data_IF_349994293542
#
_entry.id   IF_349994293542
#
_cell.length_a   1.000
_cell.length_b   1.000
_cell.length_c   1.000
_cell.angle_alpha   90.00
_cell.angle_beta   90.00
_cell.angle_gamma   90.00
#
_symmetry.space_group_name_H-M   'P 1'
#
loop_
_entity.id
_entity.type
_entity.pdbx_description
1 polymer ?
#
# COMPACT_ATOMS: atom_id res chain seq x y z
N UNK A 1 27.50 -7.45 -5.85
CA UNK A 1 27.87 -6.18 -5.65
C UNK A 1 26.61 -5.01 -5.81
N UNK A 2 25.66 -5.15 -4.37
CA UNK A 2 24.86 -4.49 -4.04
C UNK A 2 25.41 -3.27 -4.35
N UNK A 3 25.16 -1.91 -4.98
CA UNK A 3 26.04 -0.57 -5.09
C UNK A 3 24.83 -0.22 -3.85
N UNK A 4 26.24 0.79 -3.04
CA UNK A 4 25.66 1.12 -1.80
C UNK A 4 24.17 2.09 -1.70
N UNK A 5 23.84 2.58 -2.81
CA UNK A 5 22.69 3.14 -3.34
C UNK A 5 21.75 2.01 -2.85
N UNK A 6 22.09 1.00 -3.79
CA UNK A 6 20.35 -0.09 -3.44
C UNK A 6 19.90 -0.44 -2.15
N UNK A 7 21.35 -0.54 -0.88
CA UNK A 7 21.11 -0.97 0.11
C UNK A 7 20.14 0.43 0.56
N UNK A 8 20.67 1.63 0.33
CA UNK A 8 20.40 2.64 0.94
C UNK A 8 18.89 3.14 0.78
N UNK A 9 18.51 2.82 -0.44
CA UNK A 9 16.51 3.04 -0.91
C UNK A 9 16.19 1.61 -0.07
N UNK A 10 16.63 0.25 0.03
CA UNK A 10 15.64 -0.52 1.04
C UNK A 10 15.65 -0.16 2.47
N UNK A 11 16.89 0.66 2.80
CA UNK A 11 16.80 1.02 4.20
C UNK A 11 15.61 2.20 4.72
N UNK A 12 15.75 2.92 3.41
CA UNK A 12 14.51 4.36 3.39
C UNK A 12 12.74 3.63 3.28
N UNK A 13 12.83 3.02 2.71
CA UNK A 13 11.50 1.76 1.73
C UNK A 13 11.03 1.34 3.51
N UNK A 14 12.25 0.73 3.99
CA UNK A 14 11.87 -0.02 5.35
C UNK A 14 11.23 0.84 6.53
N UNK A 15 12.09 2.06 6.37
CA UNK A 15 11.87 3.10 8.00
C UNK A 15 10.52 3.68 7.46
N UNK A 16 10.29 3.82 6.07
CA UNK A 16 8.77 4.74 5.61
C UNK A 16 7.60 3.54 6.09
N UNK A 17 7.96 2.23 5.49
CA UNK A 17 6.80 1.57 5.88
C UNK A 17 6.70 1.40 7.54
N UNK A 18 8.07 1.02 8.22
CA UNK A 18 7.55 1.01 9.66
C UNK A 18 6.86 2.37 10.37
N UNK A 19 7.34 3.75 9.62
CA UNK A 19 6.69 4.78 10.29
C UNK A 19 5.59 4.70 10.27
N UNK A 20 4.72 4.28 8.49
CA UNK A 20 3.44 4.56 8.31
C UNK A 20 2.53 3.00 8.89
N UNK A 21 3.22 2.16 9.72
CA UNK A 21 2.48 0.87 10.49
C UNK A 21 2.55 1.70 11.94
N UNK A 22 3.43 2.35 11.91
CA UNK A 22 3.55 2.94 13.23
C UNK A 22 2.36 4.55 13.58
N UNK A 23 2.26 4.93 11.95
CA UNK A 23 1.32 6.06 12.31
C UNK A 23 0.05 5.47 12.09
N UNK A 24 -0.13 4.31 11.26
CA UNK A 24 -1.55 3.34 11.42
C UNK A 24 -2.00 2.76 12.85
N UNK A 25 -0.54 2.47 13.30
CA UNK A 25 -1.28 2.19 14.84
C UNK A 25 -1.45 3.10 16.37
N UNK A 26 -0.92 4.36 15.89
CA UNK A 26 -0.71 5.30 16.36
C UNK A 26 -2.63 5.95 16.23
N UNK A 27 -2.59 6.52 15.10
CA UNK A 27 -4.11 7.14 14.20
C UNK A 27 -5.27 6.56 14.30
N UNK A 28 -5.24 5.28 14.53
CA UNK A 28 -6.15 3.80 15.01
C UNK A 28 -6.62 3.99 16.30
N UNK A 29 -5.36 3.29 17.22
CA UNK A 29 -5.65 3.36 18.40
C UNK A 29 -6.07 4.89 19.58
N UNK A 30 -6.07 5.72 18.89
CA UNK A 30 -6.18 6.53 19.82
C UNK A 30 -7.23 7.43 19.67
N UNK A 31 -7.81 7.15 18.58
CA UNK A 31 -8.96 8.18 17.89
C UNK A 31 -10.49 7.43 17.37
N UNK A 32 -11.21 8.46 17.46
CA UNK A 32 -12.60 8.20 17.04
C UNK A 32 -12.94 8.54 15.64
N UNK A 33 -11.68 8.64 14.66
CA UNK A 33 -11.00 8.55 13.16
C UNK A 33 -11.09 7.53 12.81
N UNK A 34 -12.41 7.21 12.31
CA UNK A 34 -13.21 6.01 11.98
C UNK A 34 -12.05 5.93 10.57
N UNK A 35 -12.15 4.52 10.61
CA UNK A 35 -11.69 2.81 9.69
C UNK A 35 -11.74 3.77 8.19
N UNK A 36 -12.38 5.07 7.81
CA UNK A 36 -12.83 4.84 6.28
C UNK A 36 -10.95 5.63 5.55
N UNK A 37 -9.87 5.76 6.56
CA UNK A 37 -8.61 6.61 6.21
C UNK A 37 -7.82 5.41 5.97
N UNK A 38 -8.00 4.72 6.64
CA UNK A 38 -6.90 3.11 6.75
C UNK A 38 -6.28 2.91 5.10
N UNK A 39 -7.17 2.55 4.11
CA UNK A 39 -6.80 2.16 2.95
C UNK A 39 -5.86 3.21 2.44
N UNK A 40 -6.51 4.49 2.55
CA UNK A 40 -5.43 5.95 2.11
C UNK A 40 -3.83 6.05 2.53
N UNK A 41 -4.54 6.10 4.01
CA UNK A 41 -3.02 5.90 5.04
C UNK A 41 -1.80 4.99 4.46
N UNK A 42 -2.28 3.58 4.01
CA UNK A 42 -1.66 2.17 3.44
C UNK A 42 -1.07 2.50 2.24
N UNK A 43 -1.79 2.76 1.39
CA UNK A 43 -1.62 3.71 0.17
C UNK A 43 -0.38 4.96 -0.08
N UNK A 44 -0.47 5.72 0.99
CA UNK A 44 0.30 6.88 1.08
C UNK A 44 1.89 6.12 1.53
N UNK A 45 1.59 5.45 2.44
CA UNK A 45 2.87 4.40 2.93
C UNK A 45 3.40 3.91 2.04
N UNK A 46 2.89 3.47 0.98
CA UNK A 46 3.25 2.49 0.25
C UNK A 46 3.95 3.28 -1.18
N UNK A 47 3.76 4.92 -1.24
CA UNK A 47 3.58 5.52 -2.15
C UNK A 47 4.72 6.09 -1.65
N UNK A 48 4.86 7.11 -0.74
CA UNK A 48 6.45 7.33 0.64
C UNK A 48 7.40 6.25 -0.14
N UNK A 49 7.46 4.93 0.79
CA UNK A 49 8.11 3.93 0.06
C UNK A 49 8.89 4.08 -1.32
N UNK A 50 7.47 4.18 -2.52
CA UNK A 50 7.92 3.71 -3.73
C UNK A 50 8.90 5.13 -4.25
N UNK A 51 8.11 6.59 -3.84
CA UNK A 51 9.10 7.60 -3.94
C UNK A 51 10.25 7.66 -3.83
N UNK A 52 11.04 6.69 -2.21
CA UNK A 52 12.16 7.07 -1.74
C UNK A 52 13.32 6.01 -2.36
N UNK A 53 12.79 5.53 -3.57
CA UNK A 53 13.36 4.47 -4.56
C UNK A 53 13.67 5.43 -6.26
N UNK A 54 12.63 6.77 -6.06
CA UNK A 54 12.58 7.25 -7.14
C UNK A 54 12.20 6.16 -8.29
N UNK A 55 12.29 6.59 -9.90
CA UNK A 55 11.45 6.08 -10.48
C UNK A 55 11.69 4.29 -11.13
N UNK A 56 12.68 3.52 -9.79
CA UNK A 56 12.91 2.02 -9.65
C UNK A 56 12.58 2.03 -8.26
N UNK A 57 11.64 2.41 -7.56
CA UNK A 57 11.32 2.49 -6.67
C UNK A 57 9.88 1.31 -6.24
N UNK A 58 10.51 0.33 -5.65
CA UNK A 58 9.36 -0.57 -5.10
C UNK A 58 7.93 -0.34 -4.99
N UNK A 59 7.02 -0.83 -5.28
CA UNK A 59 5.67 -0.68 -4.39
C UNK A 59 4.69 0.54 -5.36
N UNK A 60 5.38 1.31 -6.84
CA UNK A 60 4.49 2.05 -7.32
C UNK A 60 3.29 1.25 -7.67
N UNK A 61 3.12 0.26 -8.27
CA UNK A 61 2.09 -0.79 -8.46
C UNK A 61 0.92 -0.91 -7.77
N UNK A 62 1.41 -1.64 -6.09
CA UNK A 62 0.77 -1.25 -4.94
C UNK A 62 0.53 -0.24 -4.66
N UNK A 63 1.13 0.82 -4.53
CA UNK A 63 0.77 2.12 -4.16
C UNK A 63 -0.36 3.07 -4.59
N UNK A 64 -0.62 2.53 -6.67
CA UNK A 64 -1.07 3.51 -6.77
C UNK A 64 -2.69 3.07 -6.77
N UNK A 65 -2.60 2.10 -6.71
CA UNK A 65 -3.87 0.76 -6.23
C UNK A 65 -4.88 1.47 -5.20
N UNK A 66 -3.92 1.13 -4.21
CA UNK A 66 -4.57 1.41 -2.65
C UNK A 66 -4.65 3.02 -2.25
N UNK A 67 -4.17 4.10 -3.32
CA UNK A 67 -4.52 5.34 -3.05
C UNK A 67 -6.02 5.50 -3.60
N UNK A 68 -5.69 5.05 -5.29
CA UNK A 68 -7.18 5.41 -5.75
C UNK A 68 -8.19 4.96 -4.85
N UNK A 69 -8.45 3.67 -4.30
CA UNK A 69 -9.00 3.04 -3.18
C UNK A 69 -9.32 3.45 -2.30
N UNK A 70 -8.53 3.86 -1.36
CA UNK A 70 -8.49 5.02 0.02
C UNK A 70 -9.15 5.76 -0.56
N UNK A 71 -8.81 6.74 -2.26
CA UNK A 71 -9.93 7.89 -2.06
C UNK A 71 -10.96 7.91 -2.13
N UNK A 72 -11.34 6.84 -2.92
CA UNK A 72 -12.59 6.15 -2.57
C UNK A 72 -13.62 5.83 -1.55
N UNK A 73 -12.90 5.22 -0.39
CA UNK A 73 -13.34 4.94 0.59
C UNK A 73 -13.44 6.13 1.81
N UNK A 74 -12.89 6.98 1.74
CA UNK A 74 -13.28 8.28 2.17
C UNK A 74 -14.21 8.93 1.22
N UNK A 75 -14.15 9.33 0.21
CA UNK A 75 -15.17 10.25 -0.54
C UNK A 75 -16.66 9.43 0.08
N UNK A 76 -17.05 7.86 -0.48
CA UNK A 76 -18.09 7.15 0.19
C UNK A 76 -18.27 7.84 1.65
N UNK A 77 -17.14 7.65 2.65
CA UNK A 77 -17.54 7.65 4.04
C UNK A 77 -17.56 8.79 4.68
N UNK A 78 -17.14 9.93 3.69
CA UNK A 78 -17.26 11.33 3.83
C UNK A 78 -19.09 11.99 3.28
N UNK A 79 -19.42 11.81 2.09
CA UNK A 79 -20.47 12.11 1.39
C UNK A 79 -21.05 10.95 1.86
N UNK A 80 -22.00 9.62 2.22
CA UNK A 80 -22.53 9.14 2.48
C UNK A 80 -23.65 8.79 1.42
N UNK A 81 -23.28 8.47 0.25
CA UNK A 81 -23.80 8.64 -1.00
C UNK A 81 -25.02 8.06 -1.04
N UNK A 82 -26.69 8.32 -1.31
CA UNK A 82 -27.82 7.71 -0.97
C UNK A 82 -28.05 6.38 -1.96
N UNK A 83 -27.51 6.98 -3.66
CA UNK A 83 -27.92 6.29 -5.10
C UNK A 83 -26.85 5.57 -5.31
N UNK A 84 -25.75 5.57 -4.56
CA UNK A 84 -24.39 4.75 -5.55
C UNK A 84 -23.96 3.52 -4.61
N UNK A 85 -24.03 2.54 -5.44
CA UNK A 85 -23.45 0.85 -5.48
C UNK A 85 -21.85 1.60 -4.26
N UNK A 86 -21.95 1.48 -3.19
CA UNK A 86 -20.62 1.44 -2.58
C UNK A 86 -19.57 0.66 -3.11
N UNK A 87 -19.63 -0.51 -3.76
CA UNK A 87 -18.40 -1.60 -4.14
C UNK A 87 -18.53 -0.83 -5.54
N UNK A 88 -18.93 -0.44 -6.08
CA UNK A 88 -19.20 0.41 -7.42
C UNK A 88 -18.33 1.25 -7.33
N UNK A 89 -18.04 2.23 -6.50
CA UNK A 89 -17.55 3.08 -6.35
C UNK A 89 -15.65 2.92 -5.66
N UNK A 90 -15.51 2.08 -4.60
CA UNK A 90 -14.65 1.73 -4.69
C UNK A 90 -13.60 0.48 -5.86
N UNK A 91 -14.73 0.10 -6.76
CA UNK A 91 -13.64 -0.46 -7.72
C UNK A 91 -13.57 0.43 -9.31
N UNK A 92 -14.15 1.70 -8.62
CA UNK A 92 -13.67 2.49 -9.44
C UNK A 92 -12.55 3.26 -9.27
N UNK A 93 -12.61 3.77 -7.94
CA UNK A 93 -11.05 4.25 -7.36
C UNK A 93 -9.99 3.18 -7.46
N UNK A 94 -10.25 2.34 -7.39
CA UNK A 94 -8.93 1.16 -7.46
C UNK A 94 -8.61 1.04 -9.26
N UNK A 95 -10.04 1.06 -9.84
CA UNK A 95 -9.21 1.10 -11.44
C UNK A 95 -8.33 2.08 -11.90
N UNK A 96 -9.12 3.19 -11.49
CA UNK A 96 -8.24 4.92 -11.63
C UNK A 96 -7.34 4.82 -10.80
N UNK A 97 -6.59 3.88 -9.52
CA UNK A 97 -5.07 3.81 -9.38
C UNK A 97 -4.77 2.81 -10.61
N UNK A 98 -5.06 1.51 -10.51
CA UNK A 98 -4.33 0.74 -11.49
C UNK A 98 -4.07 1.38 -13.06
N UNK A 99 -4.75 3.08 -13.46
CA UNK A 99 -4.81 3.34 -14.84
C UNK A 99 -3.19 4.36 -14.58
N UNK A 100 -3.45 4.68 -13.24
CA UNK A 100 -2.11 5.87 -13.18
C UNK A 100 -1.41 5.25 -12.65
N UNK A 101 -1.20 4.10 -12.17
CA UNK A 101 0.00 2.79 -12.15
C UNK A 101 0.37 2.45 -13.84
N UNK A 102 -0.61 2.60 -14.64
CA UNK A 102 -0.65 1.81 -16.01
C UNK A 102 0.36 3.39 -16.83
N UNK A 103 -0.04 4.35 -16.45
CA UNK A 103 0.55 5.59 -17.05
C UNK A 103 2.08 6.10 -16.41
N UNK A 104 1.97 5.85 -15.00
CA UNK A 104 3.41 5.72 -14.64
C UNK A 104 4.34 4.73 -15.31
N UNK A 105 3.78 3.69 -15.64
CA UNK A 105 4.55 2.41 -16.09
C UNK A 105 5.05 2.50 -17.58
N UNK A 106 4.30 3.30 -18.47
CA UNK A 106 4.18 4.24 -19.67
C UNK A 106 5.60 5.14 -19.48
N UNK A 107 5.64 5.96 -18.36
CA UNK A 107 6.64 7.00 -17.76
C UNK A 107 8.22 6.14 -17.57
N UNK A 108 8.39 4.84 -17.87
CA UNK A 108 9.34 4.04 -17.24
C UNK A 108 9.79 4.27 -15.53
N UNK A 109 8.61 3.94 -14.94
CA UNK A 109 8.55 3.72 -13.70
C UNK A 109 8.32 2.24 -13.45
N UNK A 110 8.93 1.71 -12.59
CA UNK A 110 9.05 0.03 -12.06
C UNK A 110 7.63 -0.46 -11.44
N UNK A 111 6.86 -0.12 -12.19
CA UNK A 111 5.11 -0.58 -12.03
C UNK A 111 5.07 -1.75 -12.93
N UNK A 112 4.60 -3.27 -11.65
CA UNK A 112 4.40 -4.56 -12.21
C UNK A 112 3.37 -4.77 -12.69
N UNK A 113 2.65 -5.03 -13.58
CA UNK A 113 1.22 -4.99 -13.93
C UNK A 113 0.35 -6.27 -13.53
N UNK A 114 1.08 -7.80 -13.30
CA UNK A 114 1.05 -8.29 -12.09
C UNK A 114 0.69 -7.92 -10.67
N UNK A 115 1.79 -7.04 -10.26
CA UNK A 115 1.49 -6.14 -9.15
C UNK A 115 0.36 -5.23 -8.86
N UNK A 116 0.17 -4.81 -9.94
CA UNK A 116 -1.75 -3.75 -9.78
C UNK A 116 -2.28 -4.84 -10.40
N UNK A 117 -2.57 -6.27 -10.74
CA UNK A 117 -3.99 -7.01 -10.48
C UNK A 117 -3.98 -7.23 -9.29
N UNK A 118 -2.62 -8.49 -8.55
CA UNK A 118 -2.40 -8.83 -7.49
C UNK A 118 -2.90 -7.62 -6.78
N UNK A 119 -2.69 -6.26 -6.51
CA UNK A 119 -3.06 -5.11 -5.73
C UNK A 119 -4.37 -5.07 -5.64
N UNK A 120 -5.14 -5.06 -6.89
CA UNK A 120 -6.46 -5.10 -7.03
C UNK A 120 -7.40 -6.03 -6.57
N UNK A 121 -6.95 -7.87 -6.91
CA UNK A 121 -7.76 -8.56 -6.56
C UNK A 121 -7.48 -8.45 -4.89
N UNK A 122 -6.77 -8.09 -4.36
CA UNK A 122 -6.19 -8.41 -2.85
C UNK A 122 -7.58 -7.44 -2.23
N UNK A 123 -7.43 -6.26 -2.69
CA UNK A 123 -8.90 -5.21 -2.52
C UNK A 123 -10.06 -5.31 -2.95
N UNK A 124 -10.16 -6.45 -3.48
CA UNK A 124 -11.31 -6.83 -3.79
C UNK A 124 -12.26 -7.95 -3.26
N UNK A 125 -10.95 -8.33 -2.47
CA UNK A 125 -11.00 -9.88 -2.08
C UNK A 125 -11.35 -9.37 -0.51
N UNK A 126 -10.70 -8.44 -0.10
CA UNK A 126 -10.68 -8.02 1.30
C UNK A 126 -12.41 -7.45 1.28
N UNK A 127 -13.09 -6.65 0.72
CA UNK A 127 -14.29 -6.07 0.11
C UNK A 127 -15.27 -7.53 0.05
N UNK A 128 -15.24 -8.05 -0.27
CA UNK A 128 -16.02 -9.35 -0.67
C UNK A 128 -15.72 -10.46 0.96
N UNK A 129 -14.67 -10.36 1.86
CA UNK A 129 -14.95 -10.86 3.04
C UNK A 129 -15.84 -10.32 3.87
N UNK A 130 -15.80 -8.93 3.61
CA UNK A 130 -15.92 -7.91 4.84
C UNK A 130 -17.67 -8.01 5.15
N UNK A 131 -18.40 -8.03 4.61
CA UNK A 131 -19.63 -8.94 5.14
C UNK A 131 -19.82 -9.64 6.37
N UNK A 132 -18.65 -10.82 5.95
CA UNK A 132 -19.14 -11.88 6.66
C UNK A 132 -17.94 -11.90 7.58
N UNK A 133 -17.23 -10.90 7.78
CA UNK A 133 -16.16 -10.67 9.00
C UNK A 133 -15.80 -8.92 8.71
N UNK A 134 -16.77 -8.34 9.12
CA UNK A 134 -16.71 -6.63 9.64
C UNK A 134 -15.33 -6.58 10.21
N UNK A 135 -14.95 -6.80 11.37
CA UNK A 135 -13.84 -6.76 11.81
C UNK A 135 -12.32 -6.70 10.79
N UNK A 136 -12.59 -7.66 10.10
CA UNK A 136 -11.15 -7.47 9.48
C UNK A 136 -10.84 -6.75 8.39
N UNK A 137 -12.09 -5.59 8.23
CA UNK A 137 -12.02 -4.23 7.74
C UNK A 137 -11.13 -3.50 9.02
N UNK A 138 -11.67 -3.20 9.80
CA UNK A 138 -11.75 -2.30 11.13
C UNK A 138 -10.59 -2.55 11.96
N UNK A 139 -9.96 -3.51 11.56
CA UNK A 139 -8.54 -4.06 12.24
C UNK A 139 -6.86 -3.02 12.16
N UNK A 140 -7.25 -2.04 11.89
CA UNK A 140 -6.16 -1.53 11.23
C UNK A 140 -4.96 -1.55 12.02
N UNK A 141 -4.84 -2.88 13.07
CA UNK A 141 -3.41 -3.38 13.91
C UNK A 141 -3.28 -4.37 12.35
N UNK A 142 -4.04 -5.11 12.32
CA UNK A 142 -4.11 -6.24 10.45
C UNK A 142 -3.42 -5.60 9.77
N UNK A 143 -3.84 -4.18 9.00
CA UNK A 143 -2.79 -3.72 8.36
C UNK A 143 -1.64 -3.05 8.69
N UNK A 144 -1.54 -2.51 10.17
CA UNK A 144 -0.57 -2.15 10.57
C UNK A 144 0.76 -3.14 10.32
N UNK A 145 0.52 -4.54 10.96
CA UNK A 145 1.54 -5.69 11.09
C UNK A 145 1.48 -6.30 9.61
N UNK A 146 1.16 -6.36 8.31
CA UNK A 146 1.68 -6.54 7.45
C UNK A 146 2.32 -5.75 7.31
N UNK A 147 2.07 -4.07 6.87
CA UNK A 147 3.06 -3.24 6.87
C UNK A 147 4.08 -3.04 7.41
N UNK A 148 4.64 -3.69 8.85
CA UNK A 148 5.76 -4.09 10.06
C UNK A 148 6.61 -5.03 9.06
N UNK A 149 5.47 -6.25 9.01
CA UNK A 149 6.38 -7.19 8.27
C UNK A 149 6.80 -6.88 6.87
N UNK A 150 6.31 -6.02 6.12
CA UNK A 150 7.12 -5.88 4.57
C UNK A 150 8.14 -4.68 5.07
N UNK A 151 7.79 -3.89 6.14
CA UNK A 151 9.20 -3.28 6.34
C UNK A 151 10.37 -4.15 6.94
N UNK A 152 10.08 -4.58 7.97
CA UNK A 152 11.14 -5.83 8.53
C UNK A 152 11.73 -6.31 7.54
N UNK A 153 11.16 -7.31 6.47
CA UNK A 153 11.11 -8.09 5.37
C UNK A 153 12.32 -7.04 4.49
N UNK A 154 12.03 -5.80 4.12
CA UNK A 154 12.94 -4.88 3.54
C UNK A 154 14.66 -4.48 4.21
N UNK A 155 14.30 -4.53 5.63
CA UNK A 155 15.53 -4.49 6.36
C UNK A 155 16.06 -5.29 6.82
N UNK A 156 15.50 -6.90 7.04
CA UNK A 156 16.35 -8.16 6.83
C UNK A 156 17.07 -8.43 5.25
N UNK A 157 16.05 -8.02 4.16
CA UNK A 157 16.97 -7.87 2.75
C UNK A 157 18.10 -7.22 2.66
N UNK A 158 18.21 -5.91 3.47
CA UNK A 158 19.07 -4.88 3.11
C UNK A 158 20.62 -5.47 4.02
N UNK A 159 20.04 -6.09 5.29
CA UNK A 159 21.56 -6.64 6.09
C UNK A 159 21.77 -8.11 5.96
N UNK A 160 21.64 -8.81 4.59
CA UNK A 160 22.15 -9.86 4.70
C UNK A 160 23.05 -9.75 4.33
N UNK A 161 24.26 -10.77 3.82
CA UNK A 161 25.48 -10.48 3.29
C UNK A 161 25.43 -10.91 1.91
N UNK A 162 25.98 -10.81 0.60
CA UNK A 162 25.94 -10.54 -0.82
C UNK A 162 26.72 -12.36 -0.36
N UNK A 163 25.74 -13.50 -0.56
CA UNK A 163 26.28 -14.86 -0.33
C UNK A 163 26.68 -15.30 -2.21
N UNK A 164 27.40 -14.31 -2.62
CA UNK A 164 27.74 -14.64 -3.99
C UNK A 164 29.25 -14.33 -4.64
N UNK A 165 30.41 -14.33 -3.30
CA UNK A 165 32.03 -14.60 -3.16
C UNK A 165 32.45 -15.43 -2.99
N UNK A 166 32.17 -16.37 -3.00
CA UNK A 166 32.81 -17.72 -2.66
C UNK A 166 32.63 -18.92 -2.77
N UNK A 167 32.86 -19.14 -4.80
CA UNK A 167 33.15 -20.30 -5.48
C UNK A 167 33.50 -19.88 -6.25
#
# INVERSE_FOLDING_TARGET
MITDTAKSVRIRQALLLLAGALALELLVTQGSLRFYWTPLILGITYLAAAAAGGRRGSYWATACVLVGWGLAVVYVGATKPTDIDTAGAYLVGAGLGAIAGTLLARRHFDVSPLGLGATAAAAGLILAISPRAPDLLYDARAFALVIAAVGLVNLALAVRPDRGAGA
#
